data_IF_039170473472
#
_entry.id   IF_039170473472
#
_cell.length_a   1.000
_cell.length_b   1.000
_cell.length_c   1.000
_cell.angle_alpha   90.00
_cell.angle_beta   90.00
_cell.angle_gamma   90.00
#
_symmetry.space_group_name_H-M   'P 1'
#
loop_
_entity.id
_entity.type
_entity.pdbx_description
1 polymer ?
#
# COMPACT_ATOMS: atom_id res chain seq x y z
N UNK A 1 -6.57 1.32 -0.46
CA UNK A 1 -6.14 0.07 -1.54
C UNK A 1 -6.99 -0.73 -2.03
N UNK A 2 -8.09 -1.50 -1.13
CA UNK A 2 -9.05 -2.43 -1.35
C UNK A 2 -9.84 -1.76 -2.52
N UNK A 3 -10.48 -0.95 -2.55
CA UNK A 3 -11.36 0.03 -3.58
C UNK A 3 -10.52 0.48 -4.61
N UNK A 4 -9.23 0.63 -4.84
CA UNK A 4 -8.31 1.24 -5.63
C UNK A 4 -7.87 2.10 -5.49
N UNK A 5 -8.12 3.18 -4.49
CA UNK A 5 -7.79 4.49 -3.73
C UNK A 5 -6.16 4.59 -3.19
N UNK A 6 -5.34 5.43 -4.06
CA UNK A 6 -4.24 5.61 -4.08
C UNK A 6 -3.87 5.82 -2.27
N UNK A 7 -2.93 5.57 -1.62
CA UNK A 7 -2.55 6.11 -0.61
C UNK A 7 -1.72 7.09 0.24
N UNK A 8 -1.48 7.72 0.51
CA UNK A 8 -0.39 8.79 1.00
C UNK A 8 -0.59 8.29 2.44
N UNK A 9 0.59 7.76 3.29
CA UNK A 9 0.68 7.47 4.42
C UNK A 9 2.44 7.71 5.19
N UNK A 10 2.24 7.61 6.52
CA UNK A 10 3.54 7.89 6.84
C UNK A 10 4.60 6.83 6.64
N UNK A 11 6.04 7.10 6.77
CA UNK A 11 6.85 6.11 6.58
C UNK A 11 7.60 5.30 8.10
N UNK A 12 6.22 4.64 9.00
CA UNK A 12 6.67 4.09 9.89
C UNK A 12 6.98 2.44 9.08
N UNK A 13 7.05 1.31 9.55
CA UNK A 13 7.81 0.77 9.35
C UNK A 13 6.63 -0.74 8.44
N UNK A 14 5.27 -0.29 9.27
CA UNK A 14 4.06 -1.23 8.92
C UNK A 14 3.73 -1.05 7.20
N UNK A 15 3.72 0.61 7.35
CA UNK A 15 3.23 1.47 5.92
C UNK A 15 4.29 0.90 4.83
N UNK A 16 5.74 1.09 5.40
CA UNK A 16 6.59 0.56 4.16
C UNK A 16 6.78 -0.59 3.78
N UNK A 17 6.17 -1.44 4.31
CA UNK A 17 5.56 -3.22 4.12
C UNK A 17 4.91 -2.87 3.35
N UNK A 18 3.62 -2.54 3.57
CA UNK A 18 2.55 -2.60 2.46
C UNK A 18 3.33 -1.83 1.36
N UNK A 19 4.15 -0.73 0.82
CA UNK A 19 4.34 -0.53 -0.53
C UNK A 19 5.15 -1.46 -0.87
N UNK A 20 6.58 -1.83 0.31
CA UNK A 20 7.26 -2.38 -0.61
C UNK A 20 6.74 -4.08 -0.94
N UNK A 21 6.11 -3.91 -0.51
CA UNK A 21 5.56 -5.35 -0.56
C UNK A 21 4.90 -5.87 -2.44
N UNK A 22 4.79 -4.65 -2.85
CA UNK A 22 4.61 -4.67 -4.95
C UNK A 22 5.91 -4.21 -5.26
N UNK A 23 6.26 -4.33 -6.15
CA UNK A 23 6.95 -3.96 -7.08
C UNK A 23 6.74 -1.85 -7.55
N UNK A 24 5.27 -2.45 -7.83
CA UNK A 24 5.03 -1.39 -8.91
C UNK A 24 4.35 -0.50 -7.75
N UNK A 25 4.60 1.17 -8.29
CA UNK A 25 4.09 2.19 -7.28
C UNK A 25 2.60 1.85 -6.78
N UNK A 26 2.26 1.98 -5.99
CA UNK A 26 0.30 1.86 -5.31
C UNK A 26 0.22 2.75 -4.42
N UNK A 27 1.03 3.66 -3.76
CA UNK A 27 0.79 4.96 -3.39
C UNK A 27 2.29 5.56 -2.67
N UNK A 28 2.12 6.36 -1.91
CA UNK A 28 3.66 7.35 -1.32
C UNK A 28 3.52 7.24 0.14
N UNK A 29 4.67 7.37 0.67
CA UNK A 29 5.05 7.20 1.50
C UNK A 29 5.62 9.14 2.31
N UNK A 30 5.64 9.71 3.58
CA UNK A 30 6.50 11.04 3.79
C UNK A 30 6.75 10.75 5.42
N UNK A 31 7.77 11.39 5.80
CA UNK A 31 8.52 11.69 6.55
C UNK A 31 8.38 12.49 7.47
N UNK A 32 6.83 11.93 7.92
CA UNK A 32 6.21 12.47 9.19
C UNK A 32 6.17 14.20 9.30
N UNK A 33 6.87 14.36 8.78
CA UNK A 33 7.07 15.94 8.84
C UNK A 33 5.42 16.92 7.67
N UNK A 34 5.37 18.10 7.96
CA UNK A 34 4.47 18.63 7.34
C UNK A 34 5.20 19.01 5.92
N UNK A 35 6.21 19.42 6.15
CA UNK A 35 6.87 19.55 4.62
C UNK A 35 6.41 18.45 3.78
N UNK A 36 7.09 17.38 4.31
CA UNK A 36 7.24 16.10 3.45
C UNK A 36 5.84 15.59 3.00
N UNK A 37 4.92 15.80 4.03
CA UNK A 37 3.88 15.58 3.53
C UNK A 37 2.84 16.53 2.33
N UNK A 38 3.23 17.84 2.28
CA UNK A 38 3.28 18.39 1.34
C UNK A 38 3.75 18.13 0.04
N UNK A 39 5.33 18.02 0.33
CA UNK A 39 5.68 17.39 -1.12
C UNK A 39 5.10 16.22 -1.13
N UNK A 40 4.70 15.12 -0.37
CA UNK A 40 4.08 13.75 -1.27
C UNK A 40 2.52 14.02 -1.48
N UNK A 41 1.98 15.34 -1.04
CA UNK A 41 0.96 15.19 -1.71
C UNK A 41 1.06 15.59 -3.49
N UNK A 42 1.86 16.86 -3.41
CA UNK A 42 2.23 17.52 -4.96
C UNK A 42 2.67 15.89 -5.66
N UNK A 43 3.55 15.33 -5.11
CA UNK A 43 4.36 14.04 -5.55
C UNK A 43 2.45 13.19 -6.71
N UNK A 44 2.08 13.06 -5.43
CA UNK A 44 0.65 12.61 -5.77
C UNK A 44 -0.14 13.39 -6.87
N UNK A 45 -0.65 14.89 -6.52
CA UNK A 45 -1.63 15.43 -7.35
C UNK A 45 -0.76 15.30 -8.71
N UNK A 46 0.82 15.49 -8.92
CA UNK A 46 1.61 15.30 -10.47
C UNK A 46 1.74 14.14 -11.21
N UNK A 47 1.69 13.76 -10.67
CA UNK A 47 1.85 11.68 -10.98
C UNK A 47 0.83 11.76 -12.22
N UNK A 48 1.47 11.41 -13.44
CA UNK A 48 0.71 11.51 -14.39
C UNK A 48 -0.14 10.11 -14.88
N UNK A 49 -0.12 9.30 -14.24
CA UNK A 49 -0.75 8.13 -14.55
C UNK A 49 -1.51 7.59 -13.03
N UNK A 50 -2.89 8.03 -12.73
CA UNK A 50 -3.39 8.03 -11.73
C UNK A 50 -4.44 6.47 -11.84
N UNK A 51 -4.87 6.32 -12.92
CA UNK A 51 -4.86 4.83 -13.08
C UNK A 51 -4.53 3.94 -13.24
N UNK A 52 -2.92 3.57 -13.74
CA UNK A 52 -1.91 2.36 -12.79
C UNK A 52 -2.00 3.11 -11.06
N UNK A 53 -1.75 4.23 -10.76
CA UNK A 53 -1.44 3.85 -8.56
C UNK A 53 -2.93 3.21 -8.56
N UNK A 54 -4.27 3.59 -9.13
CA UNK A 54 -5.57 2.86 -8.85
C UNK A 54 -5.70 1.35 -9.08
N UNK A 55 -5.12 0.96 -10.12
CA UNK A 55 -4.95 -0.64 -10.49
C UNK A 55 -3.76 -1.42 -9.48
N UNK A 56 -2.56 -0.45 -9.25
CA UNK A 56 -1.65 -1.58 -8.56
C UNK A 56 -2.06 -1.57 -6.95
N UNK A 57 -2.49 -0.10 -6.29
CA UNK A 57 -3.14 -0.45 -5.23
C UNK A 57 -4.42 -1.24 -5.07
N UNK A 58 -5.11 -1.75 -6.17
CA UNK A 58 -6.05 -2.86 -5.54
C UNK A 58 -5.12 -3.96 -5.80
N UNK A 59 -4.18 -4.30 -6.85
CA UNK A 59 -3.24 -5.96 -7.16
C UNK A 59 -2.81 -5.81 -6.30
N UNK A 60 -2.45 -5.04 -5.34
CA UNK A 60 -0.92 -5.26 -4.23
C UNK A 60 -2.25 -5.82 -3.25
N UNK A 61 -3.33 -5.24 -2.73
CA UNK A 61 -4.30 -5.49 -1.68
C UNK A 61 -4.56 -7.33 -2.50
N UNK A 62 -4.75 -7.43 -3.56
CA UNK A 62 -5.51 -8.40 -3.57
C UNK A 62 -4.70 -9.47 -3.39
N UNK A 63 -3.23 -9.63 -4.03
CA UNK A 63 -1.92 -10.52 -4.00
C UNK A 63 -1.61 -10.67 -2.29
N UNK A 64 -1.57 -9.74 -1.84
CA UNK A 64 -0.75 -9.39 -0.30
C UNK A 64 -2.26 -9.53 0.75
N UNK A 65 -2.69 -8.80 0.82
CA UNK A 65 -3.59 -8.58 1.86
C UNK A 65 -5.03 -8.66 2.38
N UNK A 66 -5.75 -9.53 0.97
CA UNK A 66 -7.35 -10.37 0.80
C UNK A 66 -7.29 -10.82 2.40
N UNK A 67 -8.94 -11.11 2.56
CA UNK A 67 -8.90 -11.48 4.07
C UNK A 67 -8.89 -12.99 3.90
N UNK A 68 -9.38 -13.12 2.56
CA UNK A 68 -8.78 -14.68 2.16
C UNK A 68 -7.22 -15.17 2.36
N UNK A 69 -6.57 -14.55 1.95
CA UNK A 69 -5.17 -14.92 1.95
C UNK A 69 -4.41 -14.96 3.71
N UNK A 70 -4.83 -13.77 4.73
CA UNK A 70 -5.10 -13.74 5.95
C UNK A 70 -5.41 -15.02 6.58
N UNK A 71 -6.74 -14.92 6.62
CA UNK A 71 -7.31 -16.26 6.90
C UNK A 71 -6.54 -17.35 6.75
N UNK A 72 -6.12 -18.03 5.56
CA UNK A 72 -5.16 -18.96 5.21
C UNK A 72 -3.90 -19.13 5.99
N UNK A 73 -3.33 -18.05 6.00
CA UNK A 73 -2.02 -17.76 6.81
C UNK A 73 -2.39 -17.95 8.50
N UNK A 74 -3.24 -17.75 9.09
CA UNK A 74 -3.99 -18.37 10.32
C UNK A 74 -3.92 -19.67 10.48
N UNK A 75 -4.82 -19.81 9.75
CA UNK A 75 -5.55 -21.31 9.48
C UNK A 75 -4.20 -22.46 9.31
N UNK A 76 -3.08 -22.29 8.14
CA UNK A 76 -2.15 -22.69 8.73
C UNK A 76 -1.28 -22.59 9.91
N UNK A 77 -1.13 -22.21 10.50
CA UNK A 77 -0.39 -21.36 11.82
C UNK A 77 -0.99 -22.59 12.67
N UNK A 78 -2.33 -22.49 13.05
CA UNK A 78 -3.11 -23.48 14.24
C UNK A 78 -3.14 -24.75 13.66
N UNK A 79 -2.46 -25.35 12.29
CA UNK A 79 -3.04 -26.55 12.14
C UNK A 79 -1.14 -27.11 11.80
N UNK A 80 -0.32 -26.37 12.31
CA UNK A 80 1.21 -26.59 13.07
C UNK A 80 1.70 -26.70 14.40
N UNK A 81 0.57 -26.70 15.27
CA UNK A 81 0.34 -26.67 16.26
C UNK A 81 -0.14 -27.68 16.95
#
# INVERSE_FOLDING_TARGET
MASGKTFICSDIEPHKEVLDAHKEKSGFLFNKTTSGLIDCLDEHYFFNDKVSLSVNAKNNYSKNYSAKKMALSYSELYQEI
#
